data_IF_375683418317
#
_entry.id   IF_375683418317
#
_cell.length_a   1.000
_cell.length_b   1.000
_cell.length_c   1.000
_cell.angle_alpha   90.00
_cell.angle_beta   90.00
_cell.angle_gamma   90.00
#
_symmetry.space_group_name_H-M   'P 1'
#
loop_
_entity.id
_entity.type
_entity.pdbx_description
1 polymer ?
#
# COMPACT_ATOMS: atom_id res chain seq x y z
N UNK A 1 -13.29 -25.63 1.36
CA UNK A 1 -13.06 -25.61 0.29
C UNK A 1 -13.70 -24.08 -0.70
N UNK A 2 -12.55 -23.45 -1.11
CA UNK A 2 -13.52 -22.50 -1.84
C UNK A 2 -13.83 -23.05 -3.29
N UNK A 3 -15.25 -22.33 -3.29
CA UNK A 3 -15.87 -22.11 -4.42
C UNK A 3 -15.40 -22.08 -6.04
N UNK A 4 -15.95 -22.45 -6.99
CA UNK A 4 -15.75 -22.00 -8.61
C UNK A 4 -15.47 -20.22 -8.43
N UNK A 5 -17.07 -19.69 -7.92
CA UNK A 5 -16.80 -18.23 -7.82
C UNK A 5 -15.78 -17.99 -7.61
N UNK A 6 -15.14 -18.19 -6.26
CA UNK A 6 -14.24 -17.47 -5.25
C UNK A 6 -12.72 -17.61 -5.88
N UNK A 7 -12.56 -18.52 -6.22
CA UNK A 7 -11.58 -19.04 -7.68
C UNK A 7 -11.26 -17.97 -8.27
N UNK A 8 -12.66 -17.48 -9.44
CA UNK A 8 -12.61 -16.74 -10.08
C UNK A 8 -12.24 -15.52 -10.11
N UNK A 9 -12.82 -15.17 -8.71
CA UNK A 9 -12.76 -13.73 -8.11
C UNK A 9 -11.86 -13.15 -7.72
N UNK A 10 -10.70 -14.53 -7.07
CA UNK A 10 -9.62 -14.29 -6.64
C UNK A 10 -8.37 -14.31 -8.17
N UNK A 11 -9.15 -15.00 -9.27
CA UNK A 11 -7.61 -14.74 -10.58
C UNK A 11 -8.11 -13.12 -11.24
N UNK A 12 -9.19 -13.14 -11.12
CA UNK A 12 -9.43 -11.62 -11.63
C UNK A 12 -9.08 -10.64 -11.16
N UNK A 13 -9.59 -10.66 -9.44
CA UNK A 13 -8.76 -9.86 -9.03
C UNK A 13 -6.84 -9.47 -8.92
N UNK A 14 -5.98 -10.72 -9.33
CA UNK A 14 -4.65 -10.78 -9.22
C UNK A 14 -4.88 -10.57 -10.35
N UNK A 15 -5.26 -10.39 -11.83
CA UNK A 15 -5.27 -10.22 -13.09
C UNK A 15 -5.16 -8.53 -13.21
N UNK A 16 -6.10 -7.84 -12.24
CA UNK A 16 -6.11 -6.85 -12.16
C UNK A 16 -4.92 -5.73 -11.42
N UNK A 17 -4.82 -6.72 -10.43
CA UNK A 17 -3.56 -6.35 -9.64
C UNK A 17 -2.48 -6.33 -10.26
N UNK A 18 -2.15 -7.01 -11.03
CA UNK A 18 -0.96 -7.30 -11.68
C UNK A 18 -0.35 -6.13 -12.83
N UNK A 19 -1.46 -5.33 -13.56
CA UNK A 19 -1.67 -4.12 -14.00
C UNK A 19 -1.37 -2.82 -13.31
N UNK A 20 -1.57 -3.03 -11.73
CA UNK A 20 -0.72 -1.32 -11.38
C UNK A 20 0.88 -1.05 -10.89
N UNK A 21 1.32 -0.15 -11.02
CA UNK A 21 2.00 0.31 -11.25
C UNK A 21 2.64 1.16 -10.54
N UNK A 22 1.70 1.89 -9.63
CA UNK A 22 1.36 2.83 -8.79
C UNK A 22 1.14 2.83 -7.12
N UNK A 23 1.97 2.99 -6.44
CA UNK A 23 1.86 2.48 -4.72
C UNK A 23 0.38 2.90 -4.34
N UNK A 24 0.18 3.98 -4.26
CA UNK A 24 -1.58 4.47 -3.49
C UNK A 24 -2.49 3.87 -4.46
N UNK A 25 -2.52 3.54 -5.66
CA UNK A 25 -3.62 3.00 -6.25
C UNK A 25 -3.37 1.65 -5.72
N UNK A 26 -2.42 0.80 -6.25
CA UNK A 26 -2.12 -0.81 -5.37
C UNK A 26 -2.89 -0.66 -4.05
N UNK A 27 -2.54 -0.17 -2.85
CA UNK A 27 -2.61 -0.40 -2.00
C UNK A 27 -4.32 0.32 -1.50
N UNK A 28 -4.77 1.16 -1.98
CA UNK A 28 -6.30 1.36 -1.65
C UNK A 28 -7.05 0.53 -3.06
N UNK A 29 -6.24 0.07 -4.16
CA UNK A 29 -7.14 -0.82 -4.96
C UNK A 29 -7.20 -2.55 -3.84
N UNK A 30 -6.24 -3.16 -3.59
CA UNK A 30 -6.52 -4.55 -2.98
C UNK A 30 -7.26 -4.21 -2.02
N UNK A 31 -6.87 -3.19 -0.96
CA UNK A 31 -8.39 -3.01 0.02
C UNK A 31 -9.48 -3.12 -0.26
N UNK A 32 -9.99 -2.80 -1.34
CA UNK A 32 -11.65 -2.28 -1.83
C UNK A 32 -11.68 -4.33 -2.48
N UNK A 33 -10.78 -4.47 -3.23
CA UNK A 33 -11.03 -5.91 -3.95
C UNK A 33 -11.06 -6.89 -2.70
N UNK A 34 -10.42 -6.87 -2.06
CA UNK A 34 -10.39 -7.98 -0.85
C UNK A 34 -11.48 -8.14 -0.27
N UNK A 35 -12.05 -7.03 -0.42
CA UNK A 35 -13.58 -7.23 0.65
C UNK A 35 -14.53 -8.04 0.58
N UNK A 36 -14.69 -8.50 -1.10
CA UNK A 36 -15.24 -9.25 -1.92
C UNK A 36 -15.22 -10.72 -1.25
N UNK A 37 -13.96 -11.45 -0.83
CA UNK A 37 -13.78 -11.88 -0.71
C UNK A 37 -13.65 -12.71 0.86
N UNK A 38 -13.74 -11.22 1.61
CA UNK A 38 -13.44 -10.97 2.81
C UNK A 38 -14.05 -9.91 3.62
N UNK A 39 -15.22 -10.04 3.95
CA UNK A 39 -15.82 -8.87 4.73
C UNK A 39 -15.41 -8.27 5.42
N UNK A 40 -14.85 -7.07 5.97
CA UNK A 40 -14.43 -6.49 6.79
C UNK A 40 -15.10 -4.91 6.87
N UNK A 41 -15.28 -4.57 8.10
CA UNK A 41 -15.74 -2.75 8.88
C UNK A 41 -14.49 -1.70 9.09
N UNK A 42 -13.16 -2.43 9.11
CA UNK A 42 -12.29 -1.43 8.57
C UNK A 42 -11.00 -1.64 8.37
N UNK A 43 -10.17 -1.42 8.07
CA UNK A 43 -8.73 -1.85 7.78
C UNK A 43 -7.77 -0.76 7.17
N UNK A 44 -6.13 -1.17 7.30
CA UNK A 44 -5.11 -0.38 6.40
C UNK A 44 -4.21 -1.28 5.72
N UNK A 45 -3.82 -0.57 4.75
CA UNK A 45 -2.32 -0.81 4.42
C UNK A 45 -1.72 -0.52 4.76
N UNK A 46 -0.24 -0.76 5.06
CA UNK A 46 0.57 0.06 5.71
C UNK A 46 1.94 -0.57 5.00
N UNK A 47 2.90 1.02 4.06
CA UNK A 47 4.05 0.33 3.54
C UNK A 47 5.13 0.81 4.67
N UNK A 48 5.88 0.50 4.54
CA UNK A 48 7.13 0.55 5.81
C UNK A 48 8.52 0.39 4.35
N UNK A 49 9.76 1.82 5.10
CA UNK A 49 10.64 2.12 4.71
C UNK A 49 11.56 1.48 5.17
N UNK A 50 12.96 1.64 4.81
CA UNK A 50 13.71 0.51 5.01
C UNK A 50 14.19 0.66 6.71
N UNK A 51 13.66 1.27 7.02
CA UNK A 51 14.01 1.99 8.89
C UNK A 51 13.00 1.16 9.60
N UNK A 52 11.70 0.45 8.70
CA UNK A 52 10.83 0.02 9.85
C UNK A 52 9.82 0.95 10.02
N UNK A 53 9.92 2.64 9.30
CA UNK A 53 9.02 3.58 9.27
C UNK A 53 7.89 3.57 8.64
N UNK A 54 6.62 4.01 8.87
CA UNK A 54 5.21 4.05 8.14
C UNK A 54 5.65 5.04 7.04
N UNK A 55 5.82 4.87 5.54
CA UNK A 55 4.98 5.84 4.88
C UNK A 55 3.83 6.29 4.51
N UNK A 56 3.60 7.27 5.57
CA UNK A 56 2.41 7.87 5.76
C UNK A 56 1.01 8.09 4.78
N UNK A 57 1.98 8.93 3.63
CA UNK A 57 1.42 9.30 1.89
C UNK A 57 0.67 7.62 0.95
N UNK A 58 1.72 7.01 1.45
CA UNK A 58 1.18 5.84 0.55
C UNK A 58 0.70 4.47 1.16
N UNK A 59 0.41 4.72 2.68
CA UNK A 59 -0.23 3.47 3.28
C UNK A 59 -2.08 4.38 3.50
N UNK A 60 -2.54 3.29 3.24
CA UNK A 60 -4.07 3.55 2.63
C UNK A 60 -4.81 2.83 3.76
N UNK A 61 -5.68 3.60 4.54
CA UNK A 61 -6.43 3.67 5.62
C UNK A 61 -8.26 3.54 5.31
N UNK A 62 -9.15 2.13 5.35
CA UNK A 62 -10.34 2.52 4.91
C UNK A 62 -11.10 2.55 6.32
N UNK A 63 -12.65 2.44 6.27
CA UNK A 63 -13.78 2.57 7.47
C UNK A 63 -13.47 3.18 8.52
N UNK A 64 -12.53 4.54 8.64
CA UNK A 64 -11.86 4.97 10.03
C UNK A 64 -11.93 6.90 9.54
N UNK A 65 -11.77 7.23 10.12
CA UNK A 65 -12.50 8.48 10.41
C UNK A 65 -11.02 9.32 9.79
N UNK A 66 -11.18 10.55 9.67
CA UNK A 66 -9.74 11.30 8.75
C UNK A 66 -8.29 11.50 9.81
N UNK A 67 -8.48 11.54 10.99
CA UNK A 67 -7.98 11.58 12.49
C UNK A 67 -6.93 10.35 12.43
N UNK A 68 -7.62 9.17 12.33
CA UNK A 68 -7.37 8.12 13.04
C UNK A 68 -5.99 7.11 12.09
N UNK A 69 -5.05 8.05 10.55
CA UNK A 69 -4.42 7.47 10.32
C UNK A 69 -3.66 8.28 10.71
N UNK A 70 -3.67 9.51 11.06
CA UNK A 70 -2.45 10.21 11.93
C UNK A 70 -2.06 9.66 13.47
N UNK A 71 -3.31 9.54 14.19
CA UNK A 71 -3.13 9.30 15.48
C UNK A 71 -2.29 7.42 15.62
N UNK A 72 -2.99 6.54 14.29
CA UNK A 72 -2.06 5.33 14.44
C UNK A 72 -0.77 5.88 14.25
N UNK A 73 0.07 6.58 13.21
CA UNK A 73 1.00 6.45 12.57
C UNK A 73 1.81 7.28 13.31
N UNK A 74 1.50 7.92 14.40
CA UNK A 74 2.54 9.06 15.03
C UNK A 74 2.30 8.64 16.71
N UNK A 75 1.21 8.00 17.30
CA UNK A 75 1.35 7.81 18.26
C UNK A 75 1.55 6.17 18.84
N UNK A 76 0.51 5.61 17.81
CA UNK A 76 0.31 4.05 18.43
C UNK A 76 0.94 2.90 17.69
N UNK A 77 0.93 3.33 16.40
CA UNK A 77 2.27 2.42 15.50
C UNK A 77 3.29 1.35 16.68
N UNK A 78 3.83 2.35 17.43
CA UNK A 78 5.20 2.12 18.41
C UNK A 78 4.33 0.45 19.40
N UNK A 79 3.36 0.54 19.74
CA UNK A 79 2.26 0.17 20.59
C UNK A 79 1.68 -0.63 20.42
N UNK A 80 1.33 -1.42 18.94
CA UNK A 80 0.74 -2.19 18.60
C UNK A 80 1.63 -3.46 18.94
N UNK A 81 1.02 -4.61 19.43
CA UNK A 81 1.14 -5.65 19.69
C UNK A 81 1.85 -6.98 18.88
N UNK A 82 1.36 -6.37 17.40
CA UNK A 82 1.61 -6.92 16.14
C UNK A 82 3.52 -6.91 15.53
N UNK A 83 3.74 -5.75 16.13
CA UNK A 83 4.80 -5.64 15.75
C UNK A 83 5.95 -6.46 16.67
N UNK A 84 5.80 -6.71 17.65
CA UNK A 84 6.76 -8.41 18.03
C UNK A 84 6.62 -9.34 17.51
N UNK A 85 5.54 -9.78 16.45
CA UNK A 85 5.73 -10.81 15.40
C UNK A 85 7.49 -10.46 14.77
N UNK A 86 7.51 -9.35 14.47
CA UNK A 86 8.62 -8.58 13.23
C UNK A 86 9.93 -9.42 13.77
N UNK A 87 9.98 -9.69 14.67
CA UNK A 87 11.60 -10.17 15.25
C UNK A 87 11.20 -11.72 15.11
N UNK A 88 10.50 -12.31 15.12
CA UNK A 88 10.02 -13.93 14.95
C UNK A 88 10.29 -14.34 13.92
N UNK A 89 9.22 -13.30 12.68
CA UNK A 89 8.82 -14.10 11.32
C UNK A 89 9.84 -13.96 10.45
N UNK A 90 10.77 -14.89 9.43
CA UNK A 90 11.57 -14.34 8.13
C UNK A 90 10.50 -14.48 7.21
N UNK A 91 9.65 -14.67 6.58
CA UNK A 91 9.02 -14.91 5.63
C UNK A 91 7.25 -14.06 5.89
N UNK A 92 6.71 -14.07 4.90
CA UNK A 92 5.66 -13.34 4.52
C UNK A 92 4.29 -14.47 5.33
N UNK A 93 3.74 -13.68 6.25
CA UNK A 93 2.94 -14.77 7.29
C UNK A 93 1.47 -13.70 7.50
N UNK A 94 0.76 -15.00 7.35
CA UNK A 94 -0.62 -14.82 8.11
C UNK A 94 -0.41 -14.32 9.26
N UNK A 95 -1.88 -13.51 10.09
CA UNK A 95 -2.24 -13.98 11.28
C UNK A 95 -3.65 -13.25 11.61
N UNK A 96 -4.09 -14.17 13.01
CA UNK A 96 -5.32 -13.62 13.10
C UNK A 96 -5.00 -13.29 14.56
N UNK A 97 -5.70 -12.28 15.35
CA UNK A 97 -5.21 -11.48 16.33
C UNK A 97 -5.36 -12.52 17.90
N UNK A 98 -6.90 -12.99 17.33
CA UNK A 98 -7.15 -13.97 18.98
C UNK A 98 -6.53 -15.40 18.68
N UNK A 99 -5.15 -15.63 17.83
CA UNK A 99 -4.50 -16.66 17.92
C UNK A 99 -3.08 -16.23 17.77
N UNK A 100 -2.42 -15.00 18.17
CA UNK A 100 -1.43 -14.58 18.84
C UNK A 100 -1.80 -13.94 20.55
N UNK A 101 -2.74 -13.76 20.85
CA UNK A 101 -3.19 -13.02 21.83
C UNK A 101 -4.20 -13.57 22.67
N UNK A 102 -4.16 -14.34 23.67
CA UNK A 102 -5.60 -14.50 24.15
C UNK A 102 -6.13 -13.52 24.27
N UNK A 103 -7.47 -13.13 24.44
CA UNK A 103 -8.76 -12.13 24.59
C UNK A 103 -8.12 -11.67 26.01
N UNK A 104 -7.98 -11.94 26.77
CA UNK A 104 -8.03 -11.25 28.27
C UNK A 104 -6.48 -10.58 28.67
N UNK A 105 -5.54 -10.96 27.68
CA UNK A 105 -4.14 -10.48 27.90
C UNK A 105 -4.26 -9.38 26.82
N UNK A 106 -5.23 -9.46 25.49
CA UNK A 106 -5.40 -8.37 24.63
C UNK A 106 -5.88 -7.23 25.07
N UNK A 107 -7.07 -7.61 25.75
CA UNK A 107 -8.06 -6.13 26.01
C UNK A 107 -6.97 -5.75 26.78
N UNK A 108 -6.39 -6.07 27.70
CA UNK A 108 -5.47 -5.43 28.78
C UNK A 108 -4.52 -3.89 28.34
N UNK A 109 -4.62 -4.50 27.01
CA UNK A 109 -2.91 -3.57 26.51
C UNK A 109 -3.77 -2.50 25.80
N UNK A 110 -2.41 -1.45 26.18
CA UNK A 110 -2.70 0.05 26.16
C UNK A 110 -3.05 0.38 24.70
N UNK A 111 -2.73 -0.90 23.73
CA UNK A 111 -2.84 -0.04 22.28
C UNK A 111 -4.62 -0.67 21.97
N UNK A 112 -5.31 -1.68 22.58
CA UNK A 112 -6.51 -2.32 23.13
C UNK A 112 -7.45 -1.07 23.59
N UNK A 113 -7.15 -0.71 24.71
CA UNK A 113 -8.28 0.03 25.62
C UNK A 113 -7.74 1.46 24.71
N UNK A 114 -6.52 2.11 24.38
CA UNK A 114 -6.87 3.49 24.26
C UNK A 114 -6.97 3.42 22.20
N UNK A 115 -6.75 2.20 21.80
CA UNK A 115 -6.97 2.61 20.09
C UNK A 115 -8.15 1.54 19.33
N UNK A 116 -8.02 0.18 19.61
CA UNK A 116 -8.72 -0.79 19.11
C UNK A 116 -10.04 -0.41 19.54
N UNK A 117 -10.33 -0.49 21.01
CA UNK A 117 -11.84 -0.20 21.86
C UNK A 117 -12.82 0.84 21.10
N UNK A 118 -11.67 2.46 21.41
CA UNK A 118 -12.75 3.05 20.73
C UNK A 118 -12.66 3.18 19.16
N UNK A 119 -11.75 2.11 18.38
CA UNK A 119 -12.12 2.31 17.28
C UNK A 119 -13.74 1.40 16.53
N UNK A 120 -13.98 0.13 17.90
CA UNK A 120 -14.81 -0.21 17.68
C UNK A 120 -14.46 -1.77 16.67
N UNK A 121 -13.11 -2.38 17.24
CA UNK A 121 -12.24 -3.37 17.07
C UNK A 121 -12.32 -3.92 17.79
N UNK A 122 -12.80 -5.58 17.50
CA UNK A 122 -12.76 -6.49 18.30
C UNK A 122 -12.17 -7.25 17.86
N UNK A 123 -11.96 -7.98 16.60
CA UNK A 123 -10.92 -8.89 15.65
C UNK A 123 -10.18 -8.24 14.74
N UNK A 124 -8.96 -8.77 14.56
CA UNK A 124 -8.38 -8.40 13.51
C UNK A 124 -7.72 -9.87 13.09
N UNK A 125 -7.19 -9.39 11.54
CA UNK A 125 -6.21 -10.46 10.91
C UNK A 125 -5.64 -9.78 9.90
N UNK A 126 -4.36 -10.18 9.59
CA UNK A 126 -3.60 -9.47 8.43
C UNK A 126 -2.16 -10.43 8.15
N UNK A 127 -1.92 -9.77 7.35
CA UNK A 127 -0.36 -10.32 6.45
C UNK A 127 0.44 -9.23 6.66
N UNK A 128 1.89 -10.06 7.21
CA UNK A 128 2.93 -8.91 7.39
C UNK A 128 3.80 -8.90 6.23
N UNK A 129 3.98 -8.37 5.51
CA UNK A 129 4.59 -8.68 4.05
C UNK A 129 6.29 -8.29 4.26
N UNK A 130 6.99 -9.41 3.80
CA UNK A 130 8.34 -9.69 3.59
C UNK A 130 8.71 -9.72 2.31
N UNK A 131 10.08 -9.39 2.10
CA UNK A 131 10.52 -9.59 1.19
C UNK A 131 12.12 -9.12 1.02
N UNK A 132 13.39 -10.22 0.44
CA UNK A 132 14.23 -9.71 0.96
C UNK A 132 15.15 -9.68 2.25
N UNK A 133 14.34 -10.28 2.92
CA UNK A 133 14.48 -10.41 4.34
C UNK A 133 13.89 -8.85 5.31
N UNK A 134 13.18 -8.15 5.08
CA UNK A 134 13.06 -7.00 5.57
C UNK A 134 11.27 -7.55 5.17
N UNK A 135 10.51 -6.76 6.35
CA UNK A 135 9.26 -6.26 6.73
C UNK A 135 9.36 -4.78 5.30
N UNK A 136 8.69 -5.13 4.42
CA UNK A 136 7.86 -4.02 3.52
C UNK A 136 6.71 -3.62 3.77
N UNK A 137 5.84 -3.91 4.30
CA UNK A 137 4.63 -3.32 5.26
C UNK A 137 3.39 -4.67 5.49
N UNK A 138 2.42 -4.00 6.16
CA UNK A 138 1.04 -4.25 6.46
C UNK A 138 0.21 -4.73 6.25
N UNK A 139 -0.93 -5.56 5.96
CA UNK A 139 -2.35 -5.61 5.47
C UNK A 139 -3.21 -5.86 6.67
N UNK A 140 -4.06 -5.37 7.35
CA UNK A 140 -5.02 -5.84 8.13
C UNK A 140 -6.35 -5.39 8.17
N UNK A 141 -7.40 -6.80 8.35
CA UNK A 141 -8.52 -6.36 8.40
C UNK A 141 -9.14 -6.62 8.95
N UNK A 142 -9.79 -6.01 9.83
CA UNK A 142 -10.92 -5.46 11.05
C UNK A 142 -12.32 -5.91 11.35
N UNK A 143 -12.97 -6.81 12.16
CA UNK A 143 -14.54 -6.63 12.66
C UNK A 143 -14.87 -6.20 13.98
N UNK A 144 -16.19 -5.59 13.96
CA UNK A 144 -16.35 -5.45 15.10
C UNK A 144 -17.16 -6.51 15.88
N UNK A 145 -17.83 -6.97 16.93
CA UNK A 145 -18.26 -7.94 17.80
C UNK A 145 -19.28 -8.46 16.91
N UNK A 146 -20.33 -7.74 16.00
CA UNK A 146 -21.70 -8.41 15.46
C UNK A 146 -20.82 -9.04 14.34
N UNK A 147 -19.75 -9.06 13.88
CA UNK A 147 -19.46 -9.21 12.40
C UNK A 147 -18.38 -10.35 12.47
N UNK A 148 -18.02 -11.00 13.95
CA UNK A 148 -17.50 -12.29 14.82
C UNK A 148 -16.05 -11.71 14.33
N UNK A 149 -15.72 -13.16 14.46
CA UNK A 149 -14.21 -13.70 14.06
C UNK A 149 -13.82 -13.89 12.65
N UNK A 150 -12.29 -13.82 12.47
CA UNK A 150 -12.25 -14.38 10.91
C UNK A 150 -12.10 -15.57 11.07
N UNK A 151 -12.53 -16.31 10.17
CA UNK A 151 -12.73 -17.92 10.28
C UNK A 151 -11.60 -18.51 9.37
N UNK A 152 -11.39 -19.81 9.06
CA UNK A 152 -10.34 -20.58 8.40
C UNK A 152 -10.11 -20.26 6.90
N UNK A 153 -11.33 -20.27 6.66
CA UNK A 153 -11.41 -20.21 4.89
C UNK A 153 -11.06 -18.79 4.50
N UNK A 154 -11.18 -17.66 5.32
CA UNK A 154 -10.87 -16.56 5.30
C UNK A 154 -9.21 -15.98 5.64
N UNK A 155 -9.25 -16.97 6.56
CA UNK A 155 -7.14 -16.95 6.55
C UNK A 155 -6.66 -17.87 5.23
N UNK A 156 -7.37 -18.70 5.17
CA UNK A 156 -6.92 -19.73 3.81
C UNK A 156 -6.89 -18.82 2.57
N UNK A 157 -7.97 -17.96 2.53
CA UNK A 157 -8.02 -16.96 1.23
C UNK A 157 -6.55 -16.12 1.50
N UNK A 158 -6.61 -15.44 2.61
CA UNK A 158 -5.31 -14.30 3.10
C UNK A 158 -3.81 -15.10 2.43
N UNK A 159 -4.04 -16.70 2.80
CA UNK A 159 -2.85 -17.92 2.47
C UNK A 159 -2.43 -17.64 1.09
N UNK A 160 -3.41 -17.74 0.20
CA UNK A 160 -2.90 -18.09 -1.23
C UNK A 160 -2.97 -16.86 -1.74
N UNK A 161 -3.13 -15.30 -1.40
CA UNK A 161 -2.56 -14.21 -1.60
C UNK A 161 -1.40 -13.93 -0.72
N UNK A 162 -0.78 -14.08 0.25
CA UNK A 162 -0.09 -13.39 0.67
C UNK A 162 1.44 -13.30 0.00
N UNK A 163 1.78 -14.29 -0.57
CA UNK A 163 3.06 -14.04 -1.73
C UNK A 163 3.01 -13.15 -2.50
N UNK A 164 1.71 -13.54 -3.21
CA UNK A 164 1.24 -12.68 -4.37
C UNK A 164 1.28 -11.16 -4.52
N UNK A 165 0.53 -10.61 -2.94
CA UNK A 165 0.62 -9.54 -2.49
C UNK A 165 1.78 -8.89 -1.92
N UNK A 166 2.86 -9.57 -1.57
CA UNK A 166 4.17 -9.42 -0.82
C UNK A 166 5.23 -8.66 -2.13
N UNK A 167 4.77 -10.13 -3.37
CA UNK A 167 5.91 -9.94 -4.70
C UNK A 167 5.39 -8.15 -5.36
N UNK A 168 3.75 -8.37 -5.41
CA UNK A 168 3.48 -7.04 -6.27
C UNK A 168 4.21 -5.50 -5.49
N UNK A 169 3.92 -5.21 -4.11
CA UNK A 169 3.72 -4.59 -3.26
C UNK A 169 5.30 -4.02 -3.94
N UNK A 170 5.88 -5.39 -3.48
CA UNK A 170 7.64 -4.82 -3.89
C UNK A 170 8.48 -4.27 -5.13
N UNK A 171 7.44 -4.89 -6.16
CA UNK A 171 7.52 -4.77 -7.72
C UNK A 171 6.91 -3.01 -7.78
N UNK A 172 6.00 -2.69 -7.53
CA UNK A 172 5.63 -1.46 -7.37
C UNK A 172 6.49 -0.67 -6.42
N UNK A 173 6.93 -0.41 -5.50
CA UNK A 173 7.64 -0.26 -4.39
C UNK A 173 9.21 0.19 -5.12
N UNK A 174 9.61 -0.81 -6.26
CA UNK A 174 11.02 -0.28 -6.91
C UNK A 174 10.52 0.13 -8.14
N UNK A 175 9.51 0.42 -8.66
CA UNK A 175 9.14 0.98 -9.78
C UNK A 175 8.71 2.95 -9.04
N UNK A 176 8.60 3.06 -8.21
CA UNK A 176 8.27 4.14 -7.24
C UNK A 176 9.64 4.92 -7.02
N UNK A 177 10.46 4.05 -6.41
CA UNK A 177 12.08 4.41 -6.12
C UNK A 177 12.74 5.12 -7.06
N UNK A 178 12.56 4.21 -8.51
CA UNK A 178 13.15 4.45 -9.78
C UNK A 178 12.51 5.19 -9.92
N UNK A 179 11.32 5.92 -10.33
CA UNK A 179 10.82 7.04 -10.44
C UNK A 179 10.94 7.82 -9.99
N UNK A 180 11.32 8.12 -8.46
CA UNK A 180 11.57 9.25 -7.80
C UNK A 180 13.13 9.63 -8.30
N UNK A 181 13.60 8.50 -8.24
CA UNK A 181 15.33 8.94 -8.12
C UNK A 181 15.50 9.58 -10.08
N UNK A 182 14.76 9.07 -10.97
CA UNK A 182 15.01 10.37 -11.91
C UNK A 182 14.39 11.46 -11.83
N UNK A 183 13.21 11.31 -11.78
CA UNK A 183 12.61 12.86 -11.00
C UNK A 183 13.66 14.05 -9.84
N UNK A 184 14.40 13.36 -9.34
CA UNK A 184 15.54 14.04 -8.79
C UNK A 184 16.91 14.10 -9.58
N UNK A 185 17.30 13.24 -10.39
CA UNK A 185 18.19 13.43 -11.63
C UNK A 185 17.34 14.52 -12.66
N UNK A 186 16.57 14.23 -13.39
CA UNK A 186 15.92 15.55 -13.93
C UNK A 186 15.77 16.85 -13.66
N UNK A 187 15.10 17.04 -11.91
CA UNK A 187 15.26 18.29 -11.20
C UNK A 187 16.40 18.87 -11.23
N UNK A 188 17.72 18.01 -11.07
CA UNK A 188 19.08 18.48 -10.59
C UNK A 188 19.83 18.58 -12.34
N UNK A 189 19.15 18.51 -13.30
CA UNK A 189 19.80 18.73 -14.64
C UNK A 189 19.16 19.96 -14.99
N UNK A 190 17.72 20.01 -14.80
CA UNK A 190 17.17 21.25 -14.96
C UNK A 190 17.44 22.57 -14.09
N UNK A 191 18.10 22.28 -12.94
CA UNK A 191 18.64 23.42 -12.00
C UNK A 191 20.23 23.56 -12.40
N UNK A 192 20.81 22.92 -13.11
CA UNK A 192 22.27 22.96 -13.90
C UNK A 192 22.10 23.38 -14.68
N UNK A 193 21.55 24.15 -15.84
CA UNK A 193 21.41 24.20 -17.11
C UNK A 193 20.31 25.55 -16.88
N UNK A 194 19.67 25.80 -15.90
CA UNK A 194 18.95 26.81 -15.71
C UNK A 194 17.70 26.80 -16.89
N UNK A 195 16.98 25.49 -16.66
CA UNK A 195 15.88 25.24 -17.47
C UNK A 195 14.87 26.10 -17.13
N UNK A 196 13.73 26.47 -17.71
CA UNK A 196 12.50 26.91 -17.49
C UNK A 196 11.67 26.22 -16.65
N UNK A 197 10.62 26.13 -15.71
CA UNK A 197 9.23 25.42 -15.49
C UNK A 197 9.08 24.66 -16.72
N UNK A 198 8.78 25.39 -17.59
CA UNK A 198 7.94 24.75 -18.98
C UNK A 198 9.40 23.85 -19.33
N UNK A 199 10.19 24.13 -19.55
CA UNK A 199 11.29 22.90 -20.15
C UNK A 199 11.62 21.83 -19.64
N UNK A 200 11.49 22.21 -18.04
CA UNK A 200 11.39 21.38 -16.86
C UNK A 200 10.65 20.36 -17.16
N UNK A 201 9.01 21.03 -17.19
CA UNK A 201 8.21 19.67 -17.28
C UNK A 201 7.72 18.96 -18.94
N UNK A 202 8.08 19.69 -20.10
CA UNK A 202 8.20 18.98 -21.17
C UNK A 202 9.44 18.18 -21.19
N UNK A 203 10.81 18.09 -20.54
CA UNK A 203 11.87 17.37 -20.52
C UNK A 203 11.21 15.99 -19.38
N UNK A 204 10.29 16.36 -18.83
CA UNK A 204 9.97 15.15 -17.66
C UNK A 204 9.16 14.13 -18.83
N UNK A 205 8.28 14.84 -19.78
CA UNK A 205 7.34 14.20 -20.29
C UNK A 205 7.96 13.34 -21.48
N UNK A 206 9.54 14.29 -22.06
CA UNK A 206 10.11 12.87 -22.95
C UNK A 206 10.62 11.76 -21.87
N UNK A 207 10.77 12.46 -21.04
CA UNK A 207 11.62 11.08 -20.02
C UNK A 207 10.72 9.80 -19.87
N UNK A 208 9.47 10.12 -19.81
CA UNK A 208 8.45 9.20 -20.25
C UNK A 208 8.22 8.61 -20.93
N UNK A 209 8.55 8.93 -22.22
CA UNK A 209 8.44 8.44 -23.68
C UNK A 209 7.04 8.80 -24.65
N UNK A 210 7.12 10.24 -23.59
CA UNK A 210 5.60 10.65 -25.02
C UNK A 210 6.04 11.10 -25.97
N UNK A 211 5.68 11.01 -26.98
CA UNK A 211 5.54 11.25 -28.35
C UNK A 211 5.30 13.22 -28.47
N UNK A 212 5.90 13.72 -29.18
CA UNK A 212 5.51 15.25 -29.46
C UNK A 212 3.96 15.67 -29.21
N UNK A 213 3.23 14.87 -30.10
CA UNK A 213 1.53 15.23 -29.95
C UNK A 213 1.12 14.83 -28.46
N UNK A 214 1.67 13.58 -28.20
CA UNK A 214 1.14 13.64 -27.26
C UNK A 214 1.48 14.53 -25.55
N UNK A 215 2.74 14.56 -25.98
CA UNK A 215 3.21 16.28 -25.04
C UNK A 215 2.17 17.36 -25.61
N UNK A 216 2.27 17.82 -26.66
CA UNK A 216 1.50 18.74 -27.35
C UNK A 216 -0.40 19.11 -26.00
N UNK A 217 -0.83 17.65 -26.68
CA UNK A 217 -2.10 17.45 -25.97
C UNK A 217 -2.17 17.53 -24.55
N UNK A 218 -0.86 17.70 -24.02
CA UNK A 218 -1.39 17.64 -22.04
C UNK A 218 -0.95 18.79 -21.65
N UNK A 219 0.17 19.23 -22.41
CA UNK A 219 0.54 20.60 -21.98
C UNK A 219 -0.17 21.97 -22.55
N UNK A 220 -1.39 21.70 -23.67
CA UNK A 220 -2.20 22.31 -24.24
C UNK A 220 -1.54 23.79 -24.82
N UNK A 221 -0.05 23.10 -26.36
CA UNK A 221 0.19 23.95 -26.87
C UNK A 221 0.25 23.53 -28.32
N UNK A 222 0.83 23.76 -28.78
CA UNK A 222 1.16 23.01 -30.51
C UNK A 222 2.45 22.86 -30.29
N UNK A 223 2.05 21.22 -31.22
CA UNK A 223 3.59 20.56 -31.41
C UNK A 223 4.78 21.36 -31.90
N UNK A 224 4.68 22.40 -32.78
CA UNK A 224 5.36 23.26 -33.18
C UNK A 224 6.34 23.82 -32.11
N UNK A 225 5.33 24.37 -30.64
CA UNK A 225 5.96 25.04 -29.62
C UNK A 225 6.32 23.77 -28.85
N UNK A 226 6.09 22.86 -28.42
CA UNK A 226 6.73 21.42 -28.40
C UNK A 226 7.92 21.49 -28.71
N UNK A 227 8.27 21.74 -30.26
CA UNK A 227 10.01 20.94 -30.53
C UNK A 227 10.63 22.46 -30.42
N UNK A 228 10.07 23.74 -30.34
CA UNK A 228 10.75 24.91 -29.82
C UNK A 228 11.56 24.65 -28.42
N UNK A 229 10.55 24.09 -27.58
CA UNK A 229 10.94 24.05 -26.27
C UNK A 229 11.91 22.68 -26.03
N UNK A 230 12.27 21.81 -26.78
CA UNK A 230 12.88 20.56 -26.91
C UNK A 230 14.49 21.32 -27.81
N UNK A 231 14.00 22.18 -28.88
CA UNK A 231 15.37 22.85 -29.14
C UNK A 231 16.79 23.43 -28.42
N UNK A 232 15.37 23.89 -26.95
CA UNK A 232 16.02 24.67 -25.78
C UNK A 232 16.83 24.59 -24.95
N UNK A 233 16.52 23.07 -24.66
CA UNK A 233 16.91 22.24 -23.54
C UNK A 233 17.86 21.12 -23.91
#
# INVERSE_FOLDING_TARGET
>A
MLTENEWNTINNMLLELYTIDELDVFTSKIMKMIRMLIPYTKGWFIILDDDRKIRKEQSYFIGFDNDVKDRYTDVFYSEDYIQYLYDFISETSVYRDTSILESDVREKTDFYIKFLKPEDIIFGCGIILIKNSRIIGMFNLFRNEKSGDFNEKELYVLNLLKNHIANMLHNVMRLDRASITVNKSLNNFAKTYGLTSRESEILSLINKGLSNQEISDKVVISVSTVKKHIYNI
#
